data_IF_552681218526
#
_entry.id   IF_552681218526
#
_cell.length_a   1.000
_cell.length_b   1.000
_cell.length_c   1.000
_cell.angle_alpha   90.00
_cell.angle_beta   90.00
_cell.angle_gamma   90.00
#
_symmetry.space_group_name_H-M   'P 1'
#
loop_
_entity.id
_entity.type
_entity.pdbx_description
1 polymer ?
#
# COMPACT_ATOMS: atom_id res chain seq x y z
N UNK A 1 41.51 3.34 0.18
CA UNK A 1 41.20 4.14 -1.13
C UNK A 1 40.56 2.87 -1.99
N UNK A 2 39.67 3.14 -2.55
CA UNK A 2 38.78 2.23 -3.32
C UNK A 2 39.13 2.52 -4.57
N UNK A 3 39.90 1.69 -4.94
CA UNK A 3 40.60 1.82 -7.20
C UNK A 3 39.17 2.10 -7.74
N UNK A 4 38.62 3.44 -8.43
CA UNK A 4 37.57 3.03 -9.39
C UNK A 4 38.46 2.52 -10.83
N UNK A 5 37.56 1.88 -11.12
CA UNK A 5 37.86 1.15 -12.69
C UNK A 5 37.20 1.73 -13.61
N UNK A 6 37.42 2.71 -14.72
CA UNK A 6 36.66 3.40 -15.69
C UNK A 6 36.78 1.92 -16.70
N UNK A 7 35.31 1.69 -17.45
CA UNK A 7 34.89 0.82 -18.13
C UNK A 7 34.09 1.24 -19.37
N UNK A 8 34.62 1.37 -20.64
CA UNK A 8 33.81 1.77 -21.81
C UNK A 8 32.50 0.77 -22.11
N UNK A 9 31.26 1.75 -22.12
CA UNK A 9 30.05 1.20 -22.61
C UNK A 9 29.65 1.71 -23.58
N UNK A 10 28.71 0.54 -24.94
CA UNK A 10 28.17 1.06 -25.94
C UNK A 10 27.24 2.32 -25.54
N UNK A 11 26.52 2.57 -26.26
CA UNK A 11 25.59 3.74 -26.24
C UNK A 11 24.24 2.82 -25.43
N UNK A 12 23.86 3.33 -24.18
CA UNK A 12 22.54 3.02 -23.73
C UNK A 12 21.52 4.05 -23.54
N UNK A 13 20.45 3.33 -22.79
CA UNK A 13 19.29 4.20 -22.35
C UNK A 13 19.29 3.79 -21.24
N UNK A 14 20.07 4.90 -20.05
CA UNK A 14 19.77 4.10 -18.24
C UNK A 14 18.11 4.75 -17.69
N UNK A 15 17.45 4.20 -17.70
CA UNK A 15 15.94 4.09 -16.82
C UNK A 15 16.34 3.95 -15.21
N UNK A 16 15.96 4.63 -14.34
CA UNK A 16 16.17 4.64 -12.82
C UNK A 16 15.05 4.80 -12.41
N UNK A 17 14.76 4.15 -10.92
CA UNK A 17 13.17 4.52 -10.32
C UNK A 17 13.42 4.07 -8.80
N UNK A 18 13.00 5.14 -8.16
CA UNK A 18 13.12 5.24 -6.46
C UNK A 18 11.49 5.69 -5.90
N UNK A 19 11.88 4.83 -4.88
CA UNK A 19 10.52 5.80 -3.90
C UNK A 19 10.87 6.77 -3.02
N UNK A 20 12.37 7.02 -2.63
CA UNK A 20 13.07 7.60 -1.91
C UNK A 20 13.56 9.03 -2.92
N UNK A 21 13.26 9.79 -3.83
CA UNK A 21 13.76 10.46 -4.62
C UNK A 21 14.38 11.84 -3.67
N UNK A 22 14.39 12.08 -2.53
CA UNK A 22 15.07 12.81 -1.83
C UNK A 22 16.45 12.07 -1.23
N UNK A 23 16.76 11.22 -1.51
CA UNK A 23 17.81 10.74 -1.07
C UNK A 23 18.71 10.52 -2.23
N UNK A 24 18.59 10.81 -3.38
CA UNK A 24 19.21 11.38 -4.65
C UNK A 24 19.95 12.18 -4.44
N UNK A 25 21.25 12.50 -5.08
CA UNK A 25 22.37 13.42 -5.08
C UNK A 25 21.92 14.64 -6.18
N UNK A 26 22.33 15.86 -5.98
CA UNK A 26 21.47 16.83 -6.99
C UNK A 26 22.74 16.33 -8.15
N UNK A 27 23.74 16.32 -7.74
CA UNK A 27 24.27 15.82 -9.41
C UNK A 27 23.92 14.68 -9.92
N UNK A 28 24.01 13.61 -9.37
CA UNK A 28 22.89 12.20 -10.09
C UNK A 28 21.42 12.70 -10.33
N UNK A 29 20.59 13.64 -9.90
CA UNK A 29 19.35 14.28 -10.71
C UNK A 29 19.13 15.09 -11.76
N UNK A 30 20.43 15.49 -11.55
CA UNK A 30 20.90 16.27 -12.76
C UNK A 30 20.91 15.58 -14.35
N UNK A 31 21.71 14.08 -14.07
CA UNK A 31 22.02 13.60 -15.07
C UNK A 31 20.75 12.78 -15.88
N UNK A 32 19.96 13.26 -14.85
CA UNK A 32 18.57 12.08 -15.69
C UNK A 32 18.41 13.03 -16.37
N UNK A 33 17.70 13.09 -17.60
CA UNK A 33 17.19 14.60 -18.54
C UNK A 33 15.83 14.24 -18.68
N UNK A 34 15.01 13.51 -17.78
CA UNK A 34 13.66 13.23 -17.89
C UNK A 34 13.28 12.81 -16.51
N UNK A 35 12.26 13.31 -15.36
CA UNK A 35 12.37 13.46 -14.09
C UNK A 35 10.81 13.10 -14.31
N UNK A 36 9.96 12.07 -14.15
CA UNK A 36 8.76 11.72 -13.68
C UNK A 36 8.18 11.63 -12.24
N UNK A 37 7.26 12.14 -12.01
CA UNK A 37 6.39 11.60 -11.28
C UNK A 37 5.52 10.59 -10.95
N UNK A 38 4.69 9.17 -10.52
CA UNK A 38 4.12 8.43 -10.23
C UNK A 38 3.20 8.58 -9.42
N UNK A 39 1.48 8.85 -9.77
CA UNK A 39 0.70 8.95 -8.91
C UNK A 39 0.24 7.53 -8.22
N UNK A 40 -0.57 7.68 -7.89
CA UNK A 40 -1.32 6.56 -7.26
C UNK A 40 -2.65 6.38 -8.38
N UNK A 41 -2.96 4.78 -8.96
CA UNK A 41 -4.29 4.81 -9.30
C UNK A 41 -5.17 4.77 -8.83
N UNK A 42 -6.26 5.38 -9.49
CA UNK A 42 -7.65 5.49 -9.37
C UNK A 42 -8.39 4.07 -9.36
N UNK A 43 -9.61 3.83 -8.63
CA UNK A 43 -10.47 2.65 -8.17
C UNK A 43 -10.69 2.38 -9.81
N UNK A 44 -11.11 3.13 -10.55
CA UNK A 44 -11.55 2.72 -11.89
C UNK A 44 -10.67 1.91 -12.74
N UNK A 45 -9.15 2.39 -12.85
CA UNK A 45 -8.39 2.13 -13.40
C UNK A 45 -7.31 0.96 -13.18
N UNK A 46 -7.36 0.50 -11.56
CA UNK A 46 -7.36 -0.58 -10.59
C UNK A 46 -8.64 -1.29 -11.29
N UNK A 47 -9.35 -1.47 -11.45
CA UNK A 47 -10.55 -2.22 -11.17
C UNK A 47 -10.48 -2.57 -13.05
N UNK A 48 -9.97 -1.98 -14.25
CA UNK A 48 -9.43 -2.47 -14.97
C UNK A 48 -8.74 -3.40 -15.24
N UNK A 49 -7.64 -3.01 -14.65
CA UNK A 49 -5.92 -3.43 -14.20
C UNK A 49 -6.70 -5.00 -13.89
N UNK A 50 -7.54 -5.05 -12.41
CA UNK A 50 -7.93 -6.42 -11.92
C UNK A 50 -9.02 -7.18 -13.38
N UNK A 51 -9.64 -6.55 -13.94
CA UNK A 51 -10.22 -7.39 -15.02
C UNK A 51 -9.47 -7.96 -16.13
N UNK A 52 -8.50 -7.12 -16.69
CA UNK A 52 -7.51 -7.60 -17.39
C UNK A 52 -7.19 -8.95 -16.50
N UNK A 53 -6.15 -8.86 -15.80
CA UNK A 53 -5.19 -9.76 -14.71
C UNK A 53 -6.18 -10.95 -14.75
N UNK A 54 -7.35 -10.87 -14.42
CA UNK A 54 -8.53 -12.07 -14.17
C UNK A 54 -8.61 -12.59 -15.39
N UNK A 55 -8.79 -11.97 -16.20
CA UNK A 55 -8.45 -12.55 -18.32
C UNK A 55 -7.77 -13.52 -18.42
N UNK A 56 -6.31 -13.19 -17.62
CA UNK A 56 -5.25 -13.63 -18.14
C UNK A 56 -4.94 -15.09 -16.86
N UNK A 57 -5.42 -15.10 -15.79
CA UNK A 57 -5.80 -16.02 -14.95
C UNK A 57 -6.94 -17.01 -15.49
N UNK A 58 -7.31 -16.71 -16.56
CA UNK A 58 -8.70 -17.00 -16.54
C UNK A 58 -9.45 -17.89 -15.72
N UNK A 59 -10.23 -16.07 -14.79
CA UNK A 59 -10.86 -16.82 -13.87
C UNK A 59 -11.96 -15.53 -14.03
N UNK A 60 -13.19 -16.04 -14.32
CA UNK A 60 -14.56 -14.83 -14.29
C UNK A 60 -14.18 -13.84 -12.82
N UNK A 61 -14.63 -12.50 -13.33
CA UNK A 61 -14.46 -11.41 -12.38
C UNK A 61 -15.68 -10.74 -12.96
N UNK A 62 -16.26 -10.46 -12.04
CA UNK A 62 -17.59 -9.32 -11.92
C UNK A 62 -17.08 -7.93 -12.05
N UNK A 63 -17.69 -6.78 -12.80
CA UNK A 63 -17.44 -5.35 -13.00
C UNK A 63 -17.40 -4.95 -11.36
N UNK A 64 -18.87 -5.67 -10.45
CA UNK A 64 -18.17 -5.00 -9.04
C UNK A 64 -17.50 -6.05 -8.29
N UNK A 65 -17.45 -7.04 -8.32
CA UNK A 65 -16.25 -7.35 -7.84
C UNK A 65 -14.61 -6.99 -7.82
N UNK A 66 -14.22 -6.57 -9.04
CA UNK A 66 -13.01 -5.73 -9.68
C UNK A 66 -13.23 -4.47 -8.71
N UNK A 67 -14.36 -3.94 -8.59
CA UNK A 67 -14.35 -2.62 -7.90
C UNK A 67 -14.26 -2.71 -6.40
N UNK A 68 -14.79 -3.62 -5.78
CA UNK A 68 -14.50 -4.13 -4.06
C UNK A 68 -13.39 -4.37 -3.77
N UNK A 69 -12.31 -5.10 -5.05
CA UNK A 69 -11.03 -4.97 -4.66
C UNK A 69 -10.19 -4.24 -5.08
N UNK A 70 -10.25 -3.46 -6.17
CA UNK A 70 -9.59 -2.17 -6.72
C UNK A 70 -9.65 -0.87 -5.57
N UNK A 71 -10.71 -0.77 -4.68
CA UNK A 71 -11.28 0.23 -3.68
C UNK A 71 -10.46 -0.23 -2.47
N UNK A 72 -9.85 -1.58 -2.08
CA UNK A 72 -9.22 -2.22 -0.90
C UNK A 72 -7.59 -2.26 -1.73
N UNK A 73 -7.19 -1.67 -3.05
CA UNK A 73 -5.60 -2.12 -3.37
C UNK A 73 -4.73 -1.12 -3.63
N UNK A 74 -5.42 0.03 -2.27
CA UNK A 74 -4.67 1.04 -1.68
C UNK A 74 -3.93 1.81 -3.21
N UNK A 75 -4.41 2.29 -4.36
CA UNK A 75 -4.26 2.88 -4.96
C UNK A 75 -3.09 1.90 -6.36
N UNK A 76 -2.61 1.13 -5.53
CA UNK A 76 -1.71 0.21 -6.06
C UNK A 76 -1.59 -1.15 -7.17
N UNK A 77 -1.59 -1.32 -8.13
CA UNK A 77 -1.54 -2.48 -9.49
C UNK A 77 -1.00 -3.80 -8.72
N UNK A 78 0.03 -3.77 -8.18
CA UNK A 78 0.91 -5.09 -7.39
C UNK A 78 -0.33 -5.71 -6.11
N UNK A 79 -0.55 -4.24 -5.20
CA UNK A 79 -1.32 -5.12 -4.63
C UNK A 79 -2.95 -5.22 -4.95
N UNK A 80 -3.40 -4.96 -6.06
CA UNK A 80 -4.99 -5.26 -6.91
C UNK A 80 -4.21 -6.55 -6.91
N UNK A 81 -3.39 -6.36 -8.15
CA UNK A 81 -3.26 -8.11 -8.28
C UNK A 81 -2.77 -9.26 -7.48
N UNK A 82 -2.32 -8.95 -6.25
CA UNK A 82 -2.02 -9.58 -5.14
C UNK A 82 -2.96 -10.48 -4.43
N UNK A 83 -4.15 -9.28 -4.50
CA UNK A 83 -5.64 -9.59 -3.89
C UNK A 83 -6.47 -10.77 -4.54
N UNK A 84 -6.47 -10.10 -6.17
CA UNK A 84 -7.09 -10.70 -7.16
C UNK A 84 -6.72 -12.00 -6.78
N UNK A 85 -5.49 -12.26 -7.04
CA UNK A 85 -5.02 -13.83 -6.67
C UNK A 85 -5.49 -14.54 -5.02
N UNK A 86 -5.68 -13.74 -4.36
CA UNK A 86 -5.92 -14.42 -3.22
C UNK A 86 -7.63 -14.38 -3.14
N UNK A 87 -8.02 -13.58 -3.77
CA UNK A 87 -10.15 -13.59 -3.76
C UNK A 87 -10.17 -15.03 -4.76
N UNK A 88 -9.63 -15.26 -6.53
CA UNK A 88 -9.39 -16.21 -6.90
C UNK A 88 -8.89 -17.50 -6.20
N UNK A 89 -8.40 -17.80 -4.89
CA UNK A 89 -8.21 -19.17 -4.32
C UNK A 89 -9.54 -19.08 -3.67
N UNK A 90 -9.82 -18.46 -2.92
CA UNK A 90 -11.58 -18.24 -1.94
C UNK A 90 -12.57 -18.82 -3.59
N UNK A 91 -12.52 -18.37 -4.68
CA UNK A 91 -13.31 -18.38 -5.84
C UNK A 91 -13.31 -19.78 -5.86
N UNK A 92 -12.16 -20.48 -6.14
CA UNK A 92 -12.06 -21.89 -5.91
C UNK A 92 -12.21 -23.38 -5.42
N UNK A 93 -11.84 -22.19 -4.20
CA UNK A 93 -12.19 -23.41 -2.52
C UNK A 93 -13.41 -23.20 -2.45
N UNK A 94 -14.42 -22.19 -2.38
CA UNK A 94 -15.75 -22.01 -1.43
C UNK A 94 -16.74 -21.46 -2.59
N UNK A 95 -16.29 -21.28 -3.82
CA UNK A 95 -17.34 -20.66 -4.75
C UNK A 95 -16.73 -21.79 -5.74
N UNK A 96 -17.91 -20.94 -7.05
CA UNK A 96 -18.24 -21.94 -8.42
C UNK A 96 -16.56 -21.49 -9.10
N UNK A 97 -15.17 -21.40 -8.73
CA UNK A 97 -14.53 -20.90 -9.91
C UNK A 97 -14.57 -19.60 -10.08
N UNK A 98 -15.52 -18.73 -9.88
CA UNK A 98 -15.99 -17.45 -10.52
C UNK A 98 -16.03 -16.37 -9.16
N UNK A 99 -15.14 -14.82 -9.69
CA UNK A 99 -15.18 -14.18 -8.75
C UNK A 99 -16.88 -13.00 -8.62
N UNK A 100 -17.62 -13.30 -7.60
CA UNK A 100 -18.89 -12.25 -7.88
C UNK A 100 -18.08 -11.68 -6.80
N UNK A 101 -19.14 -10.46 -6.26
CA UNK A 101 -19.34 -9.62 -5.23
C UNK A 101 -19.02 -10.43 -4.32
N UNK A 102 -20.24 -11.00 -3.69
CA UNK A 102 -19.90 -12.07 -2.45
C UNK A 102 -18.77 -12.48 -2.24
N UNK A 103 -18.36 -13.26 -2.94
CA UNK A 103 -16.86 -14.46 -2.87
C UNK A 103 -15.76 -13.33 -2.44
N UNK A 104 -15.46 -12.07 -3.80
CA UNK A 104 -14.97 -10.99 -3.33
C UNK A 104 -14.70 -10.30 -1.75
N UNK A 105 -15.86 -10.17 -1.49
CA UNK A 105 -16.41 -9.36 0.10
C UNK A 105 -15.68 -10.69 1.19
N UNK A 106 -16.50 -11.20 1.34
CA UNK A 106 -15.70 -12.87 1.64
C UNK A 106 -14.20 -13.15 1.90
N UNK A 107 -13.94 -12.73 0.56
CA UNK A 107 -12.83 -13.39 0.79
C UNK A 107 -11.55 -12.07 1.56
N UNK A 108 -11.98 -11.05 1.31
CA UNK A 108 -11.44 -9.71 1.77
C UNK A 108 -11.48 -9.66 2.98
N UNK A 109 -12.46 -9.89 3.99
CA UNK A 109 -12.68 -9.95 5.37
C UNK A 109 -12.26 -11.07 6.03
N UNK A 110 -12.43 -12.22 5.02
CA UNK A 110 -11.10 -13.20 5.96
C UNK A 110 -9.50 -13.41 5.74
N UNK A 111 -9.18 -12.33 4.87
CA UNK A 111 -7.82 -11.75 4.46
C UNK A 111 -7.28 -10.15 5.93
N UNK A 112 -8.70 -10.36 6.77
CA UNK A 112 -8.65 -8.95 7.41
C UNK A 112 -8.22 -7.82 6.63
N UNK A 113 -9.18 -7.32 5.94
CA UNK A 113 -9.08 -6.12 5.03
C UNK A 113 -10.21 -5.57 4.70
N UNK A 114 -10.10 -4.56 5.41
CA UNK A 114 -11.59 -3.49 5.85
C UNK A 114 -12.55 -2.51 4.48
N UNK A 115 -13.00 -2.19 4.38
CA UNK A 115 -13.81 -1.19 3.44
C UNK A 115 -12.59 -0.10 2.96
N UNK A 116 -11.14 0.27 3.70
CA UNK A 116 -10.59 1.32 3.49
C UNK A 116 -9.39 0.79 2.86
N UNK A 117 -8.97 -0.65 2.61
CA UNK A 117 -7.77 -0.88 2.68
C UNK A 117 -6.95 -1.45 3.93
N UNK A 118 -7.63 -0.95 4.70
CA UNK A 118 -6.42 -1.40 6.12
C UNK A 118 -5.80 -2.74 6.37
N UNK A 119 -5.53 -3.21 6.89
CA UNK A 119 -4.63 -4.27 7.04
C UNK A 119 -4.61 -4.84 8.88
N UNK A 120 -4.90 -5.98 9.34
CA UNK A 120 -4.32 -6.01 10.53
C UNK A 120 -3.64 -5.17 11.08
N UNK A 121 -1.74 -4.55 10.86
CA UNK A 121 -0.97 -4.08 10.87
C UNK A 121 -1.34 -2.66 11.22
N UNK A 122 -1.95 -1.97 10.21
CA UNK A 122 -2.49 -0.96 9.89
C UNK A 122 -3.45 -0.50 11.19
N UNK A 123 -4.36 -1.66 11.37
CA UNK A 123 -5.21 -1.15 12.71
C UNK A 123 -4.51 -1.34 14.03
N UNK A 124 -3.45 -2.55 14.14
CA UNK A 124 -2.89 -2.31 14.84
C UNK A 124 -1.74 -1.02 15.51
N UNK A 125 -1.20 -0.65 14.56
CA UNK A 125 -0.75 0.56 14.60
C UNK A 125 -2.02 1.73 14.98
N UNK A 126 -2.62 2.17 14.44
CA UNK A 126 -4.19 3.08 14.70
C UNK A 126 -4.01 3.01 16.43
N UNK A 127 -4.73 1.23 16.95
CA UNK A 127 -4.82 1.06 17.89
C UNK A 127 -4.03 1.78 19.17
N UNK A 128 -3.10 1.02 18.95
CA UNK A 128 -1.58 1.29 19.58
C UNK A 128 -1.23 2.92 20.16
N UNK A 129 -1.49 3.50 18.90
CA UNK A 129 -1.08 5.48 19.07
C UNK A 129 -2.66 5.45 20.09
N UNK A 130 -3.50 5.13 19.73
CA UNK A 130 -4.59 6.01 20.23
C UNK A 130 -4.88 5.18 21.89
N UNK A 131 -4.83 3.76 22.15
CA UNK A 131 -4.71 3.29 23.47
C UNK A 131 -3.31 3.17 24.23
N UNK A 132 -1.92 3.57 23.75
CA UNK A 132 -0.70 3.44 24.75
C UNK A 132 -0.85 5.11 24.52
N UNK A 133 -0.53 6.03 24.11
CA UNK A 133 -0.03 7.39 23.94
C UNK A 133 -1.13 8.13 23.10
N UNK A 134 -2.37 7.68 23.81
CA UNK A 134 -3.51 9.05 23.85
C UNK A 134 -4.00 9.95 22.36
N UNK A 135 -3.71 8.56 21.47
CA UNK A 135 -3.34 9.84 20.33
C UNK A 135 -2.55 10.48 19.63
N UNK A 136 -1.74 10.16 20.13
CA UNK A 136 -0.18 10.76 20.09
C UNK A 136 -0.33 12.32 20.47
N UNK A 137 0.86 13.01 20.27
CA UNK A 137 2.41 12.82 18.83
C UNK A 137 2.97 11.80 19.62
N UNK A 138 3.54 10.53 19.03
CA UNK A 138 4.38 9.84 19.45
C UNK A 138 5.75 9.26 18.32
N UNK A 139 6.67 9.10 18.99
CA UNK A 139 7.62 8.76 17.90
C UNK A 139 7.59 7.33 17.00
N UNK A 140 8.30 7.40 15.86
CA UNK A 140 8.10 6.10 14.85
C UNK A 140 8.45 4.73 15.56
N UNK A 141 9.82 4.68 16.28
CA UNK A 141 10.40 4.11 16.99
C UNK A 141 9.99 3.79 18.67
N UNK A 142 8.90 4.79 19.17
CA UNK A 142 8.69 3.85 19.99
C UNK A 142 7.21 3.36 19.35
N UNK A 143 6.32 3.58 18.81
CA UNK A 143 5.61 2.94 18.34
C UNK A 143 5.69 1.02 17.39
N UNK A 144 6.89 1.49 16.94
CA UNK A 144 7.70 -0.24 15.93
C UNK A 144 7.85 -0.50 17.43
N UNK A 145 8.49 -0.26 18.30
CA UNK A 145 9.24 -1.25 19.85
C UNK A 145 8.11 -1.89 20.66
N UNK A 146 6.29 -0.88 20.57
CA UNK A 146 5.53 -1.21 21.19
C UNK A 146 4.70 -1.93 20.58
N UNK A 147 4.81 -2.60 18.76
CA UNK A 147 3.87 -3.27 17.81
C UNK A 147 5.26 -4.54 17.25
N UNK A 148 6.29 -4.23 18.52
CA UNK A 148 7.80 -5.42 18.01
C UNK A 148 7.99 -5.40 16.36
N UNK A 149 7.66 -4.37 15.86
CA UNK A 149 8.07 -4.19 14.22
C UNK A 149 9.59 -3.50 14.12
N UNK A 150 9.81 -3.44 12.82
CA UNK A 150 11.10 -2.09 12.53
C UNK A 150 10.32 -0.86 12.09
N UNK A 151 11.22 -0.11 12.60
CA UNK A 151 10.10 1.38 12.62
C UNK A 151 10.84 1.82 10.98
N UNK A 152 11.42 1.43 10.45
CA UNK A 152 11.88 1.70 8.30
C UNK A 152 10.39 0.79 7.87
N UNK A 153 10.25 -0.12 8.37
CA UNK A 153 8.97 -1.06 7.49
C UNK A 153 7.73 -0.26 7.96
N UNK A 154 7.11 0.01 8.71
CA UNK A 154 6.15 0.91 9.28
C UNK A 154 6.02 2.43 8.63
N UNK A 155 7.71 3.11 8.53
CA UNK A 155 7.58 4.58 7.54
C UNK A 155 7.57 4.15 6.48
N UNK A 156 8.12 3.77 6.28
CA UNK A 156 7.95 2.96 4.65
C UNK A 156 6.48 2.29 3.78
N UNK A 157 6.15 1.59 4.32
CA UNK A 157 5.06 0.95 3.80
C UNK A 157 3.49 1.01 4.25
N UNK A 158 3.62 1.51 5.84
CA UNK A 158 2.20 1.44 6.73
C UNK A 158 2.21 2.68 6.79
N UNK A 159 2.79 3.68 7.00
CA UNK A 159 2.40 5.39 7.38
C UNK A 159 2.32 5.94 5.97
N UNK A 160 2.76 5.91 4.70
CA UNK A 160 2.65 6.65 3.51
C UNK A 160 1.15 6.27 3.22
N UNK A 161 0.62 5.51 3.26
CA UNK A 161 -0.79 4.85 3.05
C UNK A 161 -1.99 5.46 4.50
N UNK A 162 -1.55 5.07 5.86
CA UNK A 162 -2.29 5.90 6.44
C UNK A 162 -2.41 7.45 6.63
N UNK A 163 -1.67 7.92 6.00
CA UNK A 163 -1.49 8.82 5.85
C UNK A 163 -2.41 10.01 4.54
N UNK A 164 -2.11 9.19 3.72
CA UNK A 164 -2.61 9.52 2.19
C UNK A 164 -4.14 9.44 2.58
N UNK A 165 -4.71 8.07 2.85
CA UNK A 165 -5.87 8.37 3.98
C UNK A 165 -6.35 9.12 5.00
N UNK A 166 -5.64 9.89 5.38
CA UNK A 166 -6.46 10.50 6.28
C UNK A 166 -6.51 9.91 7.75
N UNK A 167 -5.92 9.19 8.14
CA UNK A 167 -5.85 8.35 9.27
C UNK A 167 -4.88 8.61 10.58
N UNK A 168 -3.80 8.98 10.05
CA UNK A 168 -2.74 9.85 10.70
C UNK A 168 -2.32 11.20 10.15
N UNK A 169 -1.68 11.61 10.73
CA UNK A 169 -0.38 12.96 10.64
C UNK A 169 1.11 12.86 11.15
N UNK A 170 1.65 13.18 10.70
CA UNK A 170 2.84 13.88 10.79
C UNK A 170 3.31 15.13 11.42
N UNK A 171 3.38 15.14 12.32
CA UNK A 171 4.35 16.72 13.11
C UNK A 171 5.80 16.64 13.57
N UNK A 172 6.37 17.78 14.34
CA UNK A 172 7.37 17.89 14.36
C UNK A 172 7.72 16.85 15.48
N UNK A 173 6.37 16.48 16.64
CA UNK A 173 7.05 16.04 17.83
C UNK A 173 6.33 14.51 17.37
N UNK A 174 5.95 14.28 15.94
CA UNK A 174 5.73 12.72 16.31
C UNK A 174 4.51 12.50 15.38
N UNK A 175 4.12 11.73 15.47
CA UNK A 175 2.78 10.55 14.48
C UNK A 175 1.59 10.54 15.49
N UNK A 176 0.28 11.48 15.14
CA UNK A 176 -1.03 11.32 15.86
C UNK A 176 -1.84 11.11 14.69
N UNK A 177 -2.99 9.99 15.18
CA UNK A 177 -4.21 9.69 14.82
C UNK A 177 -5.16 11.00 14.66
N UNK A 178 -5.75 10.89 13.51
CA UNK A 178 -6.95 11.76 13.38
C UNK A 178 -7.75 11.54 14.08
N UNK A 179 -8.99 12.22 13.64
CA UNK A 179 -10.75 11.80 13.94
C UNK A 179 -10.87 10.54 13.43
N UNK A 180 -10.67 10.74 12.03
CA UNK A 180 -11.31 9.52 11.02
C UNK A 180 -10.98 8.27 11.91
N UNK A 181 -9.11 8.22 12.51
CA UNK A 181 -9.03 6.79 12.71
C UNK A 181 -10.18 6.52 14.19
N UNK A 182 -10.13 6.89 14.98
CA UNK A 182 -11.24 7.08 16.11
C UNK A 182 -12.56 6.18 15.08
N UNK A 183 -13.22 7.59 14.72
CA UNK A 183 -14.55 7.21 13.81
C UNK A 183 -14.40 5.83 13.30
N UNK A 184 -13.13 5.00 12.34
CA UNK A 184 -13.00 4.30 11.89
C UNK A 184 -12.95 2.95 12.76
N UNK A 185 -12.38 3.13 14.13
CA UNK A 185 -12.21 1.83 15.38
C UNK A 185 -13.52 1.78 16.15
N UNK A 186 -14.41 2.85 15.93
CA UNK A 186 -15.75 2.96 16.42
C UNK A 186 -15.24 3.33 18.14
N UNK A 187 -14.16 4.65 18.40
CA UNK A 187 -13.88 5.13 19.21
C UNK A 187 -14.13 6.56 19.07
N UNK A 188 -14.42 6.97 20.16
CA UNK A 188 -14.62 8.63 20.75
C UNK A 188 -13.85 8.88 21.57
#
# INVERSE_FOLDING_TARGET
>A
SARSIQIDLNPFTLVGATTRSGLLTAPLRARFGINLHLEYYDDDILSNIIRRSASILDVPCSLRAAGEIASRSRGTPRIANALLRRVRDFAQVKGSGSIDTEIAQFALEALNIDKYGLDEIDNKILCTIIDKFKGGPVGITTIATALGEDAGTIEEVYEPFLIKEGFMKRTPRGREVTELAYKHLGRS
#
